data_IF_329273064789
#
_entry.id   IF_329273064789
#
_cell.length_a   1.000
_cell.length_b   1.000
_cell.length_c   1.000
_cell.angle_alpha   90.00
_cell.angle_beta   90.00
_cell.angle_gamma   90.00
#
_symmetry.space_group_name_H-M   'P 1'
#
loop_
_entity.id
_entity.type
_entity.pdbx_description
1 polymer ?
#
# COMPACT_ATOMS: atom_id res chain seq x y z
N UNK A 1 0.43 7.28 14.08
CA UNK A 1 0.60 5.99 14.53
C UNK A 1 2.35 6.44 14.42
N UNK A 2 3.31 5.16 14.27
CA UNK A 2 4.65 5.17 14.41
C UNK A 2 5.58 5.53 12.33
N UNK A 3 4.67 5.77 11.72
CA UNK A 3 4.85 6.07 10.65
C UNK A 3 5.02 7.87 10.92
N UNK A 4 3.74 8.02 11.00
CA UNK A 4 3.88 9.81 11.60
C UNK A 4 4.59 10.08 12.68
N UNK A 5 4.96 9.62 13.53
CA UNK A 5 6.20 9.91 14.46
C UNK A 5 7.42 9.90 13.96
N UNK A 6 7.63 9.24 12.53
CA UNK A 6 9.15 9.11 12.82
C UNK A 6 10.05 9.03 10.91
N UNK A 7 8.42 9.53 10.63
CA UNK A 7 8.97 9.31 8.99
C UNK A 7 8.95 10.70 8.80
N UNK A 8 8.82 12.00 9.39
CA UNK A 8 9.63 13.04 9.22
C UNK A 8 11.18 13.21 9.22
N UNK A 9 12.05 12.62 10.19
CA UNK A 9 12.91 12.44 10.47
C UNK A 9 14.08 11.30 8.85
N UNK A 10 13.28 10.59 8.98
CA UNK A 10 13.90 9.61 8.08
C UNK A 10 13.71 9.86 6.44
N UNK A 11 12.37 10.39 5.94
CA UNK A 11 11.98 10.33 4.74
C UNK A 11 11.91 9.19 4.65
N UNK A 12 11.45 8.26 4.60
CA UNK A 12 11.33 6.73 3.97
C UNK A 12 9.73 6.45 3.40
N UNK A 13 8.77 6.92 3.55
CA UNK A 13 7.56 7.18 2.70
C UNK A 13 7.60 8.29 1.64
N UNK A 14 6.91 7.96 0.28
CA UNK A 14 6.92 8.91 -0.45
C UNK A 14 5.24 9.55 -0.69
N UNK A 15 4.78 8.80 -0.25
CA UNK A 15 2.88 8.69 -0.32
C UNK A 15 2.56 7.26 0.52
N UNK A 16 1.63 7.88 1.34
CA UNK A 16 0.46 7.65 2.51
C UNK A 16 -0.42 7.53 1.89
N UNK A 17 -1.16 6.21 2.21
CA UNK A 17 -2.55 5.97 2.03
C UNK A 17 -3.54 5.20 3.57
N UNK A 18 -3.33 6.61 4.21
CA UNK A 18 -3.82 5.49 5.31
C UNK A 18 -5.37 5.62 5.83
N UNK A 19 -6.04 6.41 5.03
CA UNK A 19 -7.71 5.88 5.08
C UNK A 19 -8.07 4.96 4.75
N UNK A 20 -7.31 4.55 3.25
CA UNK A 20 -7.26 3.17 2.40
C UNK A 20 -7.30 2.04 3.36
N UNK A 21 -5.75 2.28 4.07
CA UNK A 21 -5.16 0.95 4.59
C UNK A 21 -6.00 0.76 6.03
N UNK A 22 -6.70 1.53 6.42
CA UNK A 22 -7.75 1.42 7.84
C UNK A 22 -8.87 0.81 7.05
N UNK A 23 -9.36 1.54 6.14
CA UNK A 23 -10.74 0.52 5.37
C UNK A 23 -10.98 -1.45 4.62
N UNK A 24 -9.21 -1.14 4.27
CA UNK A 24 -9.19 -2.52 3.95
C UNK A 24 -8.61 -3.42 5.37
N UNK A 25 -8.56 -2.83 6.26
CA UNK A 25 -8.34 -3.63 7.85
C UNK A 25 -9.30 -4.17 8.19
N UNK A 26 -10.70 -3.22 7.98
CA UNK A 26 -11.81 -3.25 8.62
C UNK A 26 -12.42 -5.06 7.95
N UNK A 27 -12.27 -4.88 6.22
CA UNK A 27 -12.54 -5.92 5.68
C UNK A 27 -11.89 -7.28 6.02
N UNK A 28 -10.60 -7.23 6.21
CA UNK A 28 -9.35 -8.29 6.05
C UNK A 28 -10.48 -9.05 8.01
N UNK A 29 -10.22 -7.90 8.90
CA UNK A 29 -10.69 -8.30 10.32
C UNK A 29 -11.84 -9.23 9.86
N UNK A 30 -12.77 -8.79 9.55
CA UNK A 30 -14.56 -9.61 9.05
C UNK A 30 -13.92 -10.79 8.26
N UNK A 31 -12.88 -10.92 7.45
CA UNK A 31 -12.63 -12.34 6.79
C UNK A 31 -11.79 -13.31 8.39
N UNK A 32 -10.91 -12.53 9.00
CA UNK A 32 -10.62 -13.40 10.51
C UNK A 32 -10.99 -13.90 11.05
N UNK A 33 -12.17 -12.72 11.35
CA UNK A 33 -13.74 -13.63 12.18
C UNK A 33 -14.39 -14.42 11.83
N UNK A 34 -14.33 -14.64 10.32
CA UNK A 34 -15.23 -15.60 9.74
C UNK A 34 -13.84 -16.83 9.34
N UNK A 35 -13.07 -16.77 9.65
CA UNK A 35 -12.16 -17.51 9.48
C UNK A 35 -11.24 -18.22 7.97
N UNK A 36 -12.02 -17.42 6.86
CA UNK A 36 -11.72 -17.43 5.87
C UNK A 36 -10.45 -16.55 5.44
N UNK A 37 -9.30 -16.12 6.15
CA UNK A 37 -8.39 -15.12 5.87
C UNK A 37 -7.34 -15.77 4.89
N UNK A 38 -6.74 -15.02 4.39
CA UNK A 38 -5.58 -15.52 3.64
C UNK A 38 -4.19 -15.63 4.87
N UNK A 39 -2.82 -15.69 4.05
CA UNK A 39 -1.87 -16.02 5.10
C UNK A 39 -1.40 -14.79 5.17
N UNK A 40 -1.30 -13.38 4.46
CA UNK A 40 -1.08 -11.97 4.15
C UNK A 40 -2.11 -11.42 5.41
N UNK A 41 -3.14 -12.41 5.92
CA UNK A 41 -4.23 -11.29 6.71
C UNK A 41 -3.69 -10.57 7.94
N UNK A 42 -4.23 -9.10 7.66
CA UNK A 42 -3.33 -8.16 8.65
C UNK A 42 -1.60 -7.47 8.28
N UNK A 43 -0.75 -8.47 7.36
CA UNK A 43 0.47 -7.81 7.19
C UNK A 43 0.50 -6.07 6.56
N UNK A 44 0.91 -5.02 7.26
CA UNK A 44 1.06 -3.85 6.68
C UNK A 44 2.48 -3.92 5.97
N UNK A 45 2.13 -2.86 4.95
CA UNK A 45 3.66 -3.39 3.83
C UNK A 45 3.56 -1.89 3.14
N UNK A 46 4.77 -1.75 3.22
CA UNK A 46 5.64 -0.57 2.16
C UNK A 46 5.95 -0.90 1.36
N UNK A 47 5.37 -0.26 0.02
CA UNK A 47 5.68 -0.65 -1.39
C UNK A 47 6.74 0.54 -2.16
N UNK A 48 7.33 -0.10 -2.68
CA UNK A 48 8.80 0.82 -3.45
C UNK A 48 7.94 2.03 -4.27
N UNK A 49 8.07 3.43 -4.49
CA UNK A 49 7.58 4.30 -5.45
C UNK A 49 8.07 3.75 -6.76
N UNK A 50 8.47 2.48 -7.45
CA UNK A 50 8.64 1.86 -8.57
C UNK A 50 7.64 1.13 -9.03
N UNK A 51 6.74 0.12 -8.55
CA UNK A 51 5.69 -0.59 -8.03
C UNK A 51 4.43 -0.07 -8.48
N UNK A 52 3.81 -0.30 -9.64
CA UNK A 52 2.50 -0.03 -10.00
C UNK A 52 1.69 -0.38 -9.04
N UNK A 53 0.36 0.30 -8.61
CA UNK A 53 -0.79 0.05 -7.78
C UNK A 53 -1.85 1.19 -8.90
N UNK A 54 -2.81 0.57 -9.29
CA UNK A 54 -3.51 1.63 -9.71
C UNK A 54 -3.96 2.33 -9.47
N UNK A 55 -4.45 3.39 -9.45
CA UNK A 55 -5.27 5.21 -8.47
C UNK A 55 -4.50 5.49 -8.14
N UNK A 56 -3.00 4.87 -8.11
CA UNK A 56 -1.97 5.43 -6.63
C UNK A 56 -1.04 6.23 -7.91
N UNK A 57 -0.42 7.07 -7.26
CA UNK A 57 0.76 8.41 -7.70
C UNK A 57 1.86 7.40 -7.97
N UNK A 58 2.39 7.36 -9.02
CA UNK A 58 3.93 6.57 -8.86
C UNK A 58 4.82 7.66 -9.32
N UNK A 59 6.25 8.27 -8.66
CA UNK A 59 6.63 8.89 -9.17
C UNK A 59 8.62 8.25 -9.35
N UNK A 60 8.54 6.92 -9.52
CA UNK A 60 10.05 6.50 -9.12
C UNK A 60 11.05 7.06 -8.91
N UNK A 61 10.48 8.51 -7.04
CA UNK A 61 11.12 9.40 -7.07
C UNK A 61 11.93 10.65 -7.69
N UNK A 62 11.37 10.59 -9.18
CA UNK A 62 11.48 11.74 -10.15
C UNK A 62 10.28 12.21 -10.58
N UNK A 63 10.41 13.72 -10.85
CA UNK A 63 10.01 14.33 -10.81
C UNK A 63 9.02 14.74 -12.72
N UNK A 64 9.85 13.67 -13.68
CA UNK A 64 9.26 13.12 -14.56
C UNK A 64 8.37 12.87 -14.69
N UNK A 65 7.98 11.70 -13.43
CA UNK A 65 6.74 11.21 -13.11
C UNK A 65 5.29 11.72 -12.10
N UNK A 66 5.98 12.96 -11.54
CA UNK A 66 5.07 13.61 -10.17
C UNK A 66 3.70 13.36 -10.30
N UNK A 67 3.08 13.46 -11.49
CA UNK A 67 2.13 13.54 -12.30
C UNK A 67 1.33 12.14 -12.61
N UNK A 68 2.47 10.98 -12.69
CA UNK A 68 1.54 9.50 -13.39
C UNK A 68 1.06 8.95 -12.16
N UNK A 69 -0.22 9.14 -12.43
CA UNK A 69 -1.62 8.02 -11.64
C UNK A 69 -1.25 6.79 -12.86
N UNK A 70 -0.90 5.69 -11.64
CA UNK A 70 -0.88 4.40 -12.36
C UNK A 70 -2.20 4.11 -12.84
N UNK A 71 -2.55 3.13 -14.26
CA UNK A 71 -3.53 2.79 -14.78
C UNK A 71 -3.60 1.18 -14.97
N UNK A 72 -2.57 0.24 -13.66
CA UNK A 72 -2.82 -0.60 -13.98
C UNK A 72 -1.93 -1.32 -12.38
N UNK A 73 -1.89 -2.34 -12.16
CA UNK A 73 -0.81 -2.92 -11.19
C UNK A 73 -0.41 -3.79 -11.51
N UNK A 74 0.76 -4.21 -11.20
CA UNK A 74 2.03 -4.48 -10.58
C UNK A 74 1.76 -6.39 -10.45
N UNK A 75 1.96 -7.18 -11.37
CA UNK A 75 2.04 -8.49 -11.30
C UNK A 75 2.21 -9.28 -9.50
N UNK A 76 3.40 -8.30 -8.67
CA UNK A 76 3.73 -8.59 -7.42
C UNK A 76 2.78 -7.45 -6.44
N UNK A 77 1.98 -6.55 -7.46
CA UNK A 77 0.53 -6.38 -6.16
C UNK A 77 -0.12 -7.47 -6.11
N UNK A 78 -0.67 -8.00 -7.49
CA UNK A 78 -1.29 -9.08 -7.68
C UNK A 78 -1.76 -10.15 -6.85
N UNK A 79 -0.37 -10.47 -7.16
CA UNK A 79 0.04 -12.05 -6.16
C UNK A 79 -0.20 -11.49 -4.62
N UNK A 80 0.48 -10.36 -3.80
CA UNK A 80 0.42 -9.83 -2.57
C UNK A 80 -0.98 -9.74 -1.94
N UNK A 81 -2.47 -9.80 -2.84
CA UNK A 81 -3.71 -9.18 -2.46
C UNK A 81 -4.23 -10.52 -2.72
N UNK A 82 -3.72 -11.65 -3.46
CA UNK A 82 -4.45 -13.34 -3.95
C UNK A 82 -4.19 -14.15 -2.43
N UNK A 83 -2.73 -13.77 -1.36
CA UNK A 83 -2.31 -14.68 -0.48
C UNK A 83 -3.14 -14.38 0.78
#
# INVERSE_FOLDING_TARGET
GEIEAKDGEINAFTSTYFEEALSQADDIQEKIDNGSAGKMAGVVMGIKDVICERGKNVTCASKMLENFESVYRATVIDRLRDE
#
